data_IF_092996172468
#
_entry.id   IF_092996172468
#
_cell.length_a   1.000
_cell.length_b   1.000
_cell.length_c   1.000
_cell.angle_alpha   90.00
_cell.angle_beta   90.00
_cell.angle_gamma   90.00
#
_symmetry.space_group_name_H-M   'P 1'
#
loop_
_entity.id
_entity.type
_entity.pdbx_description
1 polymer ?
#
# COMPACT_ATOMS: atom_id res chain seq x y z
N UNK A 1 -41.07 39.53 -21.86
CA UNK A 1 -40.61 38.97 -20.42
C UNK A 1 -38.90 39.02 -21.58
N UNK A 2 -38.13 39.29 -21.82
CA UNK A 2 -36.95 38.95 -23.41
C UNK A 2 -35.78 38.65 -21.77
N UNK A 3 -35.02 37.42 -22.48
CA UNK A 3 -34.19 37.16 -21.51
C UNK A 3 -33.07 38.08 -21.92
N UNK A 4 -31.73 38.48 -21.21
CA UNK A 4 -31.05 39.45 -21.37
C UNK A 4 -29.97 38.17 -21.86
N UNK A 5 -28.51 38.80 -22.57
CA UNK A 5 -27.51 37.83 -23.07
C UNK A 5 -26.68 37.95 -21.97
N UNK A 6 -25.99 36.68 -21.32
CA UNK A 6 -24.81 36.62 -20.50
C UNK A 6 -23.70 37.77 -21.19
N UNK A 7 -22.65 38.13 -20.05
CA UNK A 7 -21.99 38.63 -20.62
C UNK A 7 -20.65 38.47 -20.74
N UNK A 8 -20.03 38.63 -21.58
CA UNK A 8 -18.38 38.24 -22.04
C UNK A 8 -17.65 37.40 -20.93
N UNK A 9 -16.72 36.82 -20.77
CA UNK A 9 -15.85 36.80 -20.18
C UNK A 9 -14.56 37.57 -20.10
N UNK A 10 -14.08 38.13 -19.18
CA UNK A 10 -12.91 39.06 -18.80
C UNK A 10 -11.57 38.46 -19.48
N UNK A 11 -10.94 39.12 -20.18
CA UNK A 11 -9.76 38.73 -21.05
C UNK A 11 -8.82 38.04 -19.52
N UNK A 12 -7.74 37.08 -19.77
CA UNK A 12 -6.95 36.39 -18.81
C UNK A 12 -6.22 37.70 -18.42
N UNK A 13 -6.63 38.14 -17.01
CA UNK A 13 -5.26 38.85 -16.93
C UNK A 13 -4.21 38.75 -17.31
N UNK A 14 -3.47 39.68 -17.94
CA UNK A 14 -1.70 39.91 -18.25
C UNK A 14 -0.99 39.45 -17.00
N UNK A 15 -0.64 38.39 -16.22
CA UNK A 15 0.40 37.99 -15.69
C UNK A 15 1.23 39.15 -15.87
N UNK A 16 1.66 39.81 -14.86
CA UNK A 16 2.46 41.06 -14.92
C UNK A 16 4.05 40.39 -15.15
N UNK A 17 4.92 40.90 -16.04
CA UNK A 17 5.78 41.10 -15.87
C UNK A 17 6.74 40.60 -14.60
N UNK A 18 7.11 39.57 -14.64
CA UNK A 18 8.06 39.48 -13.26
C UNK A 18 8.38 41.13 -13.02
N UNK A 19 8.05 41.53 -12.08
CA UNK A 19 8.62 42.96 -12.06
C UNK A 19 9.93 42.00 -10.86
N UNK A 20 11.25 42.04 -11.12
CA UNK A 20 12.48 42.28 -10.46
C UNK A 20 11.61 43.09 -9.37
N UNK A 21 11.04 42.99 -8.26
CA UNK A 21 10.30 44.53 -7.26
C UNK A 21 11.92 44.36 -6.39
N UNK A 22 12.07 45.99 -6.09
CA UNK A 22 12.88 46.25 -5.46
C UNK A 22 13.27 45.28 -3.78
N UNK A 23 12.14 44.20 -3.26
CA UNK A 23 12.52 43.24 -2.76
C UNK A 23 13.13 41.62 -3.31
N UNK A 24 12.88 41.81 -4.63
CA UNK A 24 13.97 40.44 -4.92
C UNK A 24 15.42 41.21 -5.43
N UNK A 25 15.89 42.47 -5.36
CA UNK A 25 17.21 43.15 -5.71
C UNK A 25 17.56 42.87 -3.92
N UNK A 26 16.26 43.71 -3.23
CA UNK A 26 16.88 43.01 -1.32
C UNK A 26 17.53 42.06 -0.85
N UNK A 27 16.69 41.17 -1.42
CA UNK A 27 17.31 39.65 -1.41
C UNK A 27 19.01 39.52 -1.70
N UNK A 28 18.82 40.35 -2.65
CA UNK A 28 20.40 39.87 -3.58
C UNK A 28 21.18 41.05 -2.60
N UNK A 29 20.98 41.92 -1.68
CA UNK A 29 21.44 42.68 -0.75
C UNK A 29 23.02 42.03 0.18
N UNK A 30 23.57 41.27 -0.29
CA UNK A 30 24.52 40.53 0.40
C UNK A 30 25.25 39.10 -0.70
N UNK A 31 24.25 38.85 -1.44
CA UNK A 31 24.67 37.65 -2.48
C UNK A 31 25.91 38.01 -3.50
N UNK A 32 27.00 37.29 -3.46
CA UNK A 32 27.98 37.36 -4.36
C UNK A 32 27.56 37.18 -5.99
N UNK A 33 28.15 38.29 -6.73
CA UNK A 33 27.94 37.87 -8.12
C UNK A 33 27.91 36.48 -8.79
N UNK A 34 28.68 35.68 -8.48
CA UNK A 34 28.99 34.27 -7.99
C UNK A 34 27.22 33.88 -7.89
N UNK A 35 26.81 34.12 -6.87
CA UNK A 35 25.60 33.62 -6.21
C UNK A 35 24.59 33.60 -7.31
N UNK A 36 24.47 35.16 -7.39
CA UNK A 36 23.71 35.63 -8.54
C UNK A 36 23.71 34.94 -10.12
N UNK A 37 24.42 34.65 -10.76
CA UNK A 37 24.70 34.01 -11.64
C UNK A 37 23.76 32.85 -11.65
N UNK A 38 24.81 31.96 -11.02
CA UNK A 38 24.68 30.43 -10.61
C UNK A 38 22.48 30.54 -10.37
N UNK A 39 22.10 31.71 -9.74
CA UNK A 39 20.65 31.64 -9.52
C UNK A 39 20.14 32.15 -11.25
N UNK A 40 20.73 33.05 -12.07
CA UNK A 40 20.18 33.38 -12.98
C UNK A 40 20.37 31.64 -13.80
N UNK A 41 21.29 31.00 -13.81
CA UNK A 41 21.36 29.82 -14.67
C UNK A 41 20.67 28.71 -14.39
N UNK A 42 20.53 28.37 -13.02
CA UNK A 42 19.26 27.44 -12.50
C UNK A 42 17.89 27.77 -13.23
N UNK A 43 17.76 29.30 -12.99
CA UNK A 43 16.35 29.57 -13.47
C UNK A 43 15.90 28.85 -15.10
N UNK A 44 17.22 29.50 -16.07
CA UNK A 44 17.09 29.07 -16.97
C UNK A 44 16.88 27.90 -17.40
N UNK A 45 17.88 26.96 -16.51
CA UNK A 45 17.62 25.80 -16.79
C UNK A 45 16.12 25.23 -16.60
N UNK A 46 16.08 25.55 -15.34
CA UNK A 46 14.32 25.28 -15.05
C UNK A 46 13.31 25.34 -16.09
N UNK A 47 13.13 26.60 -16.86
CA UNK A 47 12.64 26.80 -17.93
C UNK A 47 12.49 26.36 -19.33
N UNK A 48 13.57 25.85 -19.34
CA UNK A 48 14.71 24.73 -20.86
C UNK A 48 14.03 23.31 -20.18
N UNK A 49 13.64 22.94 -19.02
CA UNK A 49 13.50 21.86 -18.73
C UNK A 49 11.71 22.05 -18.67
N UNK A 50 11.05 22.82 -18.63
CA UNK A 50 9.21 23.11 -18.66
C UNK A 50 9.21 23.27 -20.37
N UNK A 51 10.17 23.85 -21.25
CA UNK A 51 9.93 23.43 -22.81
C UNK A 51 10.07 22.69 -22.87
N UNK A 52 11.01 21.73 -22.60
CA UNK A 52 10.90 19.93 -22.82
C UNK A 52 9.54 19.55 -22.61
N UNK A 53 9.24 19.24 -21.47
CA UNK A 53 7.99 18.65 -21.22
C UNK A 53 6.73 19.25 -21.85
N UNK A 54 6.79 20.28 -22.20
CA UNK A 54 5.70 21.32 -22.81
C UNK A 54 5.56 20.42 -24.34
N UNK A 55 6.93 20.55 -25.29
CA UNK A 55 7.27 20.23 -26.15
C UNK A 55 6.78 18.32 -26.62
N UNK A 56 6.93 17.54 -25.53
CA UNK A 56 6.38 16.24 -25.33
C UNK A 56 5.17 15.86 -24.88
N UNK A 57 4.52 16.55 -24.19
CA UNK A 57 3.37 16.63 -24.15
C UNK A 57 2.28 16.92 -25.61
N UNK A 58 3.11 18.11 -26.35
CA UNK A 58 2.66 18.34 -28.31
C UNK A 58 3.12 17.68 -29.34
N UNK A 59 3.78 16.98 -28.82
CA UNK A 59 3.91 15.51 -29.70
C UNK A 59 3.14 14.15 -29.27
N UNK A 60 2.76 14.24 -28.17
CA UNK A 60 1.76 12.59 -27.51
C UNK A 60 0.65 13.31 -28.10
N UNK A 61 -0.31 14.40 -28.46
CA UNK A 61 -1.16 15.47 -28.59
C UNK A 61 -1.15 14.82 -30.00
N UNK A 62 -0.45 14.97 -30.53
CA UNK A 62 0.33 14.77 -32.02
C UNK A 62 0.26 13.75 -32.49
N UNK A 63 0.68 12.67 -32.13
CA UNK A 63 0.33 11.35 -32.17
C UNK A 63 -0.91 11.11 -32.01
N UNK A 64 -1.84 11.52 -31.08
CA UNK A 64 -3.40 11.29 -30.90
C UNK A 64 -4.05 11.10 -31.83
N UNK A 65 -4.14 12.97 -32.71
CA UNK A 65 -4.67 13.41 -33.87
C UNK A 65 -4.91 12.75 -35.04
N UNK A 66 -3.48 11.89 -35.36
CA UNK A 66 -3.19 11.52 -36.07
C UNK A 66 -3.44 9.41 -36.25
N UNK A 67 -3.80 9.11 -34.38
CA UNK A 67 -4.76 7.79 -34.91
C UNK A 67 -6.39 7.94 -35.59
N UNK A 68 -6.32 6.74 -36.11
CA UNK A 68 -7.64 5.92 -36.94
C UNK A 68 -8.84 6.51 -36.44
N UNK A 69 -9.01 6.05 -35.22
CA UNK A 69 -9.85 5.91 -34.16
C UNK A 69 -10.38 6.43 -33.58
N UNK A 70 -10.11 7.92 -33.30
CA UNK A 70 -11.05 9.12 -32.83
C UNK A 70 -11.89 9.47 -33.27
N UNK A 71 -12.80 10.12 -32.39
CA UNK A 71 -14.16 10.74 -33.07
C UNK A 71 -13.66 12.09 -33.14
N UNK A 72 -15.25 12.70 -34.27
CA UNK A 72 -15.19 14.30 -34.49
C UNK A 72 -14.86 15.00 -33.10
N UNK A 73 -15.63 15.20 -32.50
CA UNK A 73 -15.63 16.27 -30.92
C UNK A 73 -14.28 15.87 -30.66
N UNK A 74 -14.07 14.20 -29.97
CA UNK A 74 -12.51 14.50 -29.54
C UNK A 74 -11.22 14.92 -30.51
N UNK A 75 -11.46 15.01 -31.74
CA UNK A 75 -10.33 15.80 -32.46
C UNK A 75 -10.15 16.46 -32.41
N UNK A 76 -11.69 17.72 -32.31
CA UNK A 76 -11.83 18.97 -32.33
C UNK A 76 -11.42 19.55 -30.63
N UNK A 77 -11.43 18.84 -29.87
CA UNK A 77 -10.88 19.01 -28.72
C UNK A 77 -9.22 18.71 -28.60
N UNK A 78 -8.89 17.82 -28.90
CA UNK A 78 -7.38 17.85 -29.47
C UNK A 78 -6.55 18.93 -30.04
N UNK A 79 -7.53 19.27 -30.97
CA UNK A 79 -6.79 20.60 -31.84
C UNK A 79 -6.82 22.03 -31.04
N UNK A 80 -7.58 22.15 -30.48
CA UNK A 80 -7.97 23.20 -29.19
C UNK A 80 -6.44 22.67 -28.13
N UNK A 81 -6.71 22.16 -27.87
CA UNK A 81 -4.93 21.76 -26.37
C UNK A 81 -4.23 21.36 -27.59
N UNK A 82 -4.19 21.38 -28.37
CA UNK A 82 -2.40 21.46 -29.54
C UNK A 82 -2.15 23.10 -29.62
N UNK A 83 -3.37 23.62 -30.02
CA UNK A 83 -3.00 25.01 -30.32
C UNK A 83 -2.56 25.88 -28.72
N UNK A 84 -3.18 25.50 -27.73
CA UNK A 84 -3.03 25.81 -26.58
C UNK A 84 -1.66 26.21 -26.05
N UNK A 85 -1.04 24.72 -26.13
CA UNK A 85 0.13 23.51 -26.41
C UNK A 85 1.03 24.44 -27.11
N UNK A 86 1.05 24.86 -28.42
CA UNK A 86 2.12 25.76 -29.12
C UNK A 86 1.76 26.99 -28.62
N UNK A 87 1.05 27.80 -28.18
CA UNK A 87 1.06 29.04 -27.33
C UNK A 87 1.95 29.26 -25.95
N UNK A 88 2.05 27.95 -25.33
CA UNK A 88 3.02 27.87 -24.28
C UNK A 88 3.82 27.68 -24.40
N UNK A 89 4.50 26.82 -25.60
CA UNK A 89 5.68 26.83 -25.93
C UNK A 89 6.43 28.21 -26.75
N UNK A 90 5.59 28.94 -26.83
CA UNK A 90 5.76 30.73 -27.71
C UNK A 90 6.48 31.43 -26.59
N UNK A 91 5.22 31.43 -25.30
CA UNK A 91 5.93 32.17 -24.29
C UNK A 91 7.32 31.69 -23.50
N UNK A 92 7.23 30.26 -23.57
CA UNK A 92 8.42 29.92 -22.80
C UNK A 92 9.44 29.97 -23.44
N UNK A 93 9.63 29.88 -24.95
CA UNK A 93 10.94 30.28 -25.72
C UNK A 93 10.96 31.65 -25.53
N UNK A 94 10.47 32.88 -25.34
CA UNK A 94 10.67 34.31 -24.94
C UNK A 94 10.68 34.15 -23.89
N UNK A 95 10.58 33.43 -22.75
CA UNK A 95 11.11 33.68 -21.09
C UNK A 95 12.56 32.96 -21.16
N UNK A 96 12.85 31.88 -21.98
CA UNK A 96 14.20 31.86 -22.01
C UNK A 96 15.02 32.50 -22.44
N UNK A 97 14.82 33.21 -23.72
CA UNK A 97 15.29 34.72 -24.40
C UNK A 97 15.72 35.80 -23.32
N UNK A 98 14.86 35.96 -22.51
CA UNK A 98 14.81 36.84 -21.27
C UNK A 98 15.83 36.66 -20.00
N UNK A 99 16.08 34.94 -19.92
CA UNK A 99 16.58 34.52 -18.85
C UNK A 99 17.82 34.53 -19.36
N UNK A 100 18.30 34.13 -21.04
CA UNK A 100 19.29 33.90 -21.43
C UNK A 100 20.24 35.19 -21.66
N UNK A 101 19.60 36.67 -21.51
CA UNK A 101 19.83 38.05 -21.27
C UNK A 101 20.21 38.53 -20.03
N UNK A 102 19.64 37.90 -19.49
CA UNK A 102 19.67 38.42 -17.83
C UNK A 102 20.75 37.28 -17.11
N UNK A 103 21.13 36.27 -17.91
CA UNK A 103 22.30 35.60 -17.67
C UNK A 103 24.32 36.23 -18.34
N UNK A 104 23.60 36.88 -19.62
CA UNK A 104 24.49 37.71 -19.98
C UNK A 104 25.02 38.48 -19.27
N UNK A 105 23.75 39.13 -19.05
CA UNK A 105 24.42 40.49 -17.98
C UNK A 105 25.14 40.37 -16.60
N UNK A 106 24.11 39.02 -16.17
CA UNK A 106 24.52 38.77 -14.81
C UNK A 106 26.74 38.47 -15.14
N UNK A 107 26.69 37.36 -15.63
CA UNK A 107 27.42 37.07 -16.23
C UNK A 107 29.06 38.14 -16.44
N UNK A 108 28.87 39.07 -17.39
CA UNK A 108 29.56 40.43 -17.51
C UNK A 108 29.83 41.20 -16.22
N UNK A 109 29.78 40.86 -15.04
CA UNK A 109 29.73 41.74 -13.53
C UNK A 109 31.37 40.97 -13.11
N UNK A 110 32.86 41.82 -13.17
CA UNK A 110 33.58 41.29 -12.74
C UNK A 110 33.30 40.65 -11.58
N UNK A 111 33.85 39.77 -11.22
CA UNK A 111 34.13 38.35 -10.26
C UNK A 111 32.67 37.60 -9.78
N UNK A 112 31.35 37.53 -11.29
CA UNK A 112 30.64 36.80 -11.61
C UNK A 112 31.13 35.17 -11.89
N UNK A 113 32.29 34.94 -12.99
CA UNK A 113 32.47 33.92 -13.37
C UNK A 113 34.14 33.82 -12.35
N UNK A 114 34.02 33.53 -11.16
CA UNK A 114 35.08 32.92 -10.61
C UNK A 114 35.31 31.52 -10.51
N UNK A 115 36.28 31.07 -10.84
CA UNK A 115 36.47 29.45 -10.78
C UNK A 115 36.36 28.75 -9.36
N UNK A 116 35.54 28.06 -9.07
CA UNK A 116 35.39 28.23 -7.47
C UNK A 116 36.81 27.30 -7.11
N UNK A 117 37.10 27.64 -6.09
CA UNK A 117 38.79 26.86 -5.49
C UNK A 117 38.45 25.42 -5.10
N UNK A 118 39.23 24.36 -5.69
CA UNK A 118 39.37 23.06 -4.89
C UNK A 118 38.53 22.43 -3.49
N UNK A 119 38.02 21.55 -3.80
CA UNK A 119 37.57 21.59 -2.51
C UNK A 119 38.29 21.39 -1.56
N UNK A 120 38.58 22.20 -0.11
CA UNK A 120 39.57 21.23 0.47
C UNK A 120 39.47 20.36 0.98
N UNK A 121 40.98 19.68 0.66
CA UNK A 121 41.30 17.90 0.77
C UNK A 121 40.47 17.64 2.14
N UNK A 122 40.04 16.68 2.10
CA UNK A 122 38.88 15.95 3.20
C UNK A 122 40.26 15.64 4.19
N UNK A 123 40.11 16.56 5.31
CA UNK A 123 40.92 15.92 6.61
C UNK A 123 40.20 15.64 7.42
N UNK A 124 40.00 13.97 7.22
CA UNK A 124 39.42 12.90 8.11
C UNK A 124 40.45 12.09 8.41
N UNK A 125 40.28 11.32 9.48
CA UNK A 125 40.73 10.32 9.70
C UNK A 125 40.87 9.34 8.10
N UNK A 126 41.90 8.82 7.98
CA UNK A 126 42.49 7.81 7.01
C UNK A 126 40.81 6.57 6.82
N UNK A 127 40.75 6.50 5.52
CA UNK A 127 39.60 5.80 5.31
C UNK A 127 40.01 4.35 5.66
N UNK A 128 41.17 3.95 5.50
CA UNK A 128 41.98 2.76 6.36
C UNK A 128 41.75 2.24 7.84
N UNK A 129 41.25 3.44 8.45
CA UNK A 129 41.26 3.17 10.24
C UNK A 129 39.34 2.51 9.97
N UNK A 130 38.67 2.99 9.18
CA UNK A 130 37.46 2.61 9.18
C UNK A 130 36.90 1.44 8.17
N UNK A 131 37.84 1.40 7.01
CA UNK A 131 37.64 0.36 6.17
C UNK A 131 38.43 -1.34 6.35
N UNK A 132 39.62 -0.94 7.39
CA UNK A 132 40.08 -2.44 7.84
C UNK A 132 38.58 -3.01 8.86
N UNK A 133 38.33 -2.49 10.09
CA UNK A 133 37.53 -2.89 10.36
C UNK A 133 36.55 -4.19 9.89
N UNK A 134 35.42 -2.72 9.38
CA UNK A 134 34.54 -3.35 8.58
C UNK A 134 34.76 -4.46 7.74
N UNK A 135 35.63 -4.70 6.95
CA UNK A 135 36.04 -5.54 6.12
C UNK A 135 36.12 -6.78 7.02
N UNK A 136 37.12 -6.72 8.19
CA UNK A 136 37.51 -7.77 9.12
C UNK A 136 35.85 -8.17 9.10
N UNK A 137 35.20 -7.39 9.86
CA UNK A 137 33.63 -8.16 10.18
C UNK A 137 33.29 -8.70 9.20
N UNK A 138 33.13 -8.17 8.29
CA UNK A 138 31.86 -8.87 6.83
C UNK A 138 32.90 -10.06 6.49
N UNK A 139 34.36 -10.36 6.97
CA UNK A 139 34.90 -11.90 5.79
C UNK A 139 35.26 -12.35 6.69
N UNK A 140 35.40 -12.37 7.61
CA UNK A 140 35.50 -13.08 8.90
C UNK A 140 34.64 -13.00 10.23
N UNK A 141 34.52 -11.92 11.19
CA UNK A 141 33.39 -12.31 12.24
C UNK A 141 31.76 -12.74 11.56
N UNK A 142 31.10 -12.36 10.33
CA UNK A 142 30.22 -12.67 10.22
C UNK A 142 29.99 -14.14 9.79
N UNK A 143 30.35 -14.47 8.83
CA UNK A 143 30.97 -16.06 8.25
C UNK A 143 30.53 -17.02 10.03
N UNK A 144 31.48 -16.78 11.25
CA UNK A 144 31.61 -17.20 12.02
C UNK A 144 30.21 -17.03 13.05
N UNK A 145 30.02 -16.30 13.25
CA UNK A 145 28.44 -15.36 13.78
C UNK A 145 27.36 -16.40 12.96
N UNK A 146 27.21 -16.44 11.96
CA UNK A 146 26.63 -17.10 11.09
C UNK A 146 26.33 -18.80 11.66
N UNK A 147 27.52 -19.18 11.85
CA UNK A 147 27.83 -20.59 11.72
C UNK A 147 27.67 -21.11 13.35
N UNK A 148 27.71 -20.17 14.50
CA UNK A 148 27.20 -20.76 15.40
C UNK A 148 25.91 -20.26 15.65
N UNK A 149 25.48 -19.47 15.24
CA UNK A 149 23.95 -19.09 15.38
C UNK A 149 23.16 -20.22 14.73
N UNK A 150 23.05 -20.86 13.37
CA UNK A 150 22.91 -22.17 12.80
C UNK A 150 23.44 -23.46 14.05
N UNK A 151 24.17 -23.50 13.93
CA UNK A 151 24.59 -24.10 14.97
C UNK A 151 23.89 -24.55 16.15
N UNK A 152 23.49 -23.22 17.61
CA UNK A 152 22.40 -22.87 18.19
C UNK A 152 21.05 -23.17 17.72
N UNK A 153 20.29 -22.86 16.66
CA UNK A 153 19.46 -23.54 16.40
C UNK A 153 18.96 -24.72 15.81
N UNK A 154 19.78 -25.35 15.23
CA UNK A 154 20.02 -27.02 15.21
C UNK A 154 19.92 -27.76 16.66
N UNK A 155 20.76 -27.47 17.55
CA UNK A 155 20.63 -27.94 18.95
C UNK A 155 19.02 -27.52 19.70
N UNK A 156 19.06 -26.71 19.71
CA UNK A 156 17.79 -26.16 20.29
C UNK A 156 16.64 -27.00 20.04
N UNK A 157 16.09 -27.62 18.94
CA UNK A 157 14.79 -28.45 18.82
C UNK A 157 15.30 -30.18 19.30
N UNK A 158 15.92 -30.24 20.21
CA UNK A 158 16.03 -31.78 21.01
C UNK A 158 14.91 -31.64 22.46
N UNK A 159 14.48 -30.62 23.07
CA UNK A 159 13.65 -30.66 24.19
C UNK A 159 12.58 -30.38 23.96
N UNK A 160 11.67 -30.88 23.47
CA UNK A 160 9.93 -30.78 23.18
C UNK A 160 9.58 -32.16 24.34
N UNK A 161 9.65 -31.50 26.06
CA UNK A 161 9.24 -33.11 26.51
C UNK A 161 8.08 -33.42 26.16
N UNK A 162 7.78 -34.80 26.04
CA UNK A 162 6.69 -35.36 25.48
C UNK A 162 5.18 -35.12 26.69
N UNK A 163 4.25 -34.37 25.61
CA UNK A 163 3.04 -34.35 26.82
C UNK A 163 2.97 -35.69 28.04
N UNK A 164 2.86 -35.58 28.96
CA UNK A 164 2.07 -36.81 30.47
C UNK A 164 1.46 -37.06 29.97
N UNK A 165 1.28 -38.74 29.60
CA UNK A 165 0.11 -39.46 29.26
C UNK A 165 -1.02 -39.08 30.08
N UNK A 166 -0.44 -38.98 31.46
CA UNK A 166 -1.80 -38.58 32.66
C UNK A 166 -2.85 -37.03 31.83
N UNK A 167 -2.03 -36.15 31.13
CA UNK A 167 -2.97 -35.06 30.85
C UNK A 167 -3.56 -35.82 29.47
N UNK A 168 -3.38 -36.72 28.42
CA UNK A 168 -4.26 -37.33 27.49
C UNK A 168 -5.67 -38.29 27.76
N UNK A 169 -4.62 -38.91 29.35
CA UNK A 169 -6.01 -39.98 29.94
C UNK A 169 -6.78 -39.10 30.27
N UNK A 170 -6.70 -37.34 31.23
CA UNK A 170 -7.78 -36.61 31.51
C UNK A 170 -8.28 -36.03 30.58
N UNK A 171 -8.14 -35.51 29.17
CA UNK A 171 -8.92 -35.24 28.49
C UNK A 171 -9.57 -36.09 27.44
N UNK A 172 -9.11 -37.42 27.75
CA UNK A 172 -9.85 -38.61 27.43
C UNK A 172 -11.27 -38.51 27.80
N UNK A 173 -11.00 -38.66 29.08
CA UNK A 173 -12.30 -38.98 30.34
C UNK A 173 -13.16 -37.84 30.30
N UNK A 174 -12.73 -36.77 30.04
CA UNK A 174 -13.43 -35.06 30.10
C UNK A 174 -14.17 -35.66 28.70
N UNK A 175 -13.48 -35.90 27.65
CA UNK A 175 -14.32 -35.82 25.65
C UNK A 175 -15.73 -37.22 26.44
N UNK A 176 -14.71 -38.16 27.24
CA UNK A 176 -16.12 -38.72 27.28
C UNK A 176 -17.79 -38.93 28.02
N UNK A 177 -17.05 -38.30 29.53
CA UNK A 177 -18.02 -37.40 30.22
C UNK A 177 -18.92 -36.62 29.54
N UNK A 178 -18.58 -35.64 28.73
CA UNK A 178 -19.22 -34.94 28.03
C UNK A 178 -19.88 -35.22 27.02
N UNK A 179 -19.86 -36.54 26.60
CA UNK A 179 -20.45 -37.14 25.65
C UNK A 179 -21.86 -37.70 26.14
N UNK A 180 -21.59 -38.25 27.12
CA UNK A 180 -22.71 -39.31 28.07
C UNK A 180 -23.56 -37.95 28.67
N UNK A 181 -23.15 -36.71 28.84
CA UNK A 181 -23.61 -35.36 28.91
C UNK A 181 -24.85 -34.93 28.13
N UNK A 182 -24.32 -35.27 26.78
CA UNK A 182 -25.33 -34.67 25.44
C UNK A 182 -26.33 -35.48 25.31
N UNK A 183 -25.91 -36.83 25.80
CA UNK A 183 -27.30 -38.00 25.83
C UNK A 183 -28.00 -37.60 26.70
N UNK A 184 -27.42 -37.06 28.01
CA UNK A 184 -28.41 -37.48 29.06
C UNK A 184 -29.57 -35.82 28.66
N UNK A 185 -28.38 -34.70 28.18
CA UNK A 185 -29.40 -33.45 27.45
C UNK A 185 -30.40 -33.98 26.66
N UNK A 186 -30.02 -34.28 25.69
CA UNK A 186 -31.68 -34.73 24.48
C UNK A 186 -32.07 -35.68 25.04
N UNK A 187 -32.30 -36.50 25.66
CA UNK A 187 -32.92 -37.47 26.50
C UNK A 187 -33.83 -36.16 27.48
N UNK A 188 -33.30 -35.62 28.20
CA UNK A 188 -34.19 -34.19 29.22
C UNK A 188 -35.10 -33.20 28.18
N UNK A 189 -34.25 -33.11 26.85
CA UNK A 189 -34.85 -32.54 25.72
C UNK A 189 -36.49 -33.03 25.09
N UNK A 190 -36.02 -34.60 25.08
CA UNK A 190 -37.46 -35.53 24.74
C UNK A 190 -38.22 -35.33 25.77
N UNK A 191 -38.22 -35.85 26.89
CA UNK A 191 -38.84 -35.99 28.56
C UNK A 191 -39.66 -34.09 28.33
N UNK A 192 -39.17 -33.43 28.21
CA UNK A 192 -39.78 -31.98 28.27
C UNK A 192 -40.98 -32.20 27.19
N UNK A 193 -40.26 -32.16 25.72
CA UNK A 193 -41.22 -32.13 24.89
C UNK A 193 -42.34 -33.28 25.06
N UNK A 194 -42.43 -34.79 25.18
CA UNK A 194 -43.28 -34.96 25.75
C UNK A 194 -44.53 -34.34 26.62
N UNK A 195 -43.78 -34.70 27.67
CA UNK A 195 -44.55 -33.74 28.94
C UNK A 195 -45.32 -32.56 28.24
N UNK A 196 -45.12 -32.00 27.58
CA UNK A 196 -45.22 -30.81 27.21
C UNK A 196 -46.81 -31.21 25.93
N UNK A 197 -45.91 -32.10 25.37
CA UNK A 197 -47.54 -32.41 24.09
C UNK A 197 -48.17 -33.59 24.34
N UNK A 198 -47.75 -33.99 26.23
CA UNK A 198 -49.28 -34.91 27.05
C UNK A 198 -49.95 -33.98 27.17
N UNK A 199 -49.38 -32.45 28.02
CA UNK A 199 -50.39 -31.51 28.79
C UNK A 199 -51.20 -30.74 27.52
N UNK A 200 -51.07 -30.43 26.47
CA UNK A 200 -51.43 -29.77 25.41
C UNK A 200 -52.62 -31.39 24.89
N UNK A 201 -52.44 -32.07 24.13
CA UNK A 201 -52.98 -32.98 24.62
C UNK A 201 -53.80 -34.39 25.05
N UNK A 202 -54.35 -33.72 25.60
CA UNK A 202 -54.90 -34.52 26.78
C UNK A 202 -56.20 -35.84 26.45
N UNK A 203 -56.21 -35.98 25.57
CA UNK A 203 -56.76 -37.07 24.98
C UNK A 203 -56.64 -37.91 23.30
N UNK A 204 -55.17 -37.81 23.56
CA UNK A 204 -54.88 -38.80 22.32
C UNK A 204 -53.53 -39.41 22.32
N UNK A 205 -52.62 -39.11 23.69
CA UNK A 205 -51.29 -39.60 24.05
C UNK A 205 -51.84 -41.00 24.85
N UNK A 206 -53.09 -41.02 25.65
CA UNK A 206 -53.19 -42.41 26.15
C UNK A 206 -54.17 -43.23 25.90
N UNK A 207 -53.68 -43.97 24.32
CA UNK A 207 -53.85 -44.98 23.56
C UNK A 207 -55.05 -46.19 24.39
N UNK A 208 -56.54 -45.69 23.97
CA UNK A 208 -57.70 -46.13 24.45
C UNK A 208 -57.29 -47.87 23.27
N UNK A 209 -56.37 -48.87 23.78
CA UNK A 209 -55.95 -49.90 22.94
C UNK A 209 -56.48 -51.38 23.95
N UNK A 210 -56.75 -52.62 24.17
CA UNK A 210 -57.28 -53.67 24.39
C UNK A 210 -56.03 -54.22 25.10
N UNK A 211 -55.68 -54.28 26.44
CA UNK A 211 -54.68 -55.19 26.87
C UNK A 211 -54.86 -56.75 26.53
N UNK A 212 -53.27 -56.80 25.79
CA UNK A 212 -53.49 -58.23 25.85
C UNK A 212 -52.75 -58.61 26.81
N UNK A 213 -53.33 -60.47 27.26
CA UNK A 213 -53.08 -60.67 28.15
C UNK A 213 -51.34 -61.80 27.83
N UNK A 214 -50.62 -61.93 28.61
CA UNK A 214 -48.91 -62.17 28.60
C UNK A 214 -49.57 -64.14 28.96
N UNK A 215 -48.81 -64.77 27.77
CA UNK A 215 -48.67 -66.03 27.88
C UNK A 215 -47.49 -66.56 28.23
N UNK A 216 -47.28 -66.75 29.13
CA UNK A 216 -46.19 -67.50 30.31
C UNK A 216 -45.84 -68.49 29.86
N UNK A 217 -44.68 -68.91 29.08
CA UNK A 217 -44.51 -70.34 28.24
C UNK A 217 -44.44 -71.38 29.65
N UNK A 218 -44.66 -72.47 29.38
CA UNK A 218 -44.66 -73.46 30.34
C UNK A 218 -43.37 -74.52 30.01
N UNK A 219 -42.27 -74.63 30.63
CA UNK A 219 -41.35 -74.86 30.19
C UNK A 219 -41.03 -76.46 29.78
N UNK A 220 -40.59 -76.59 29.19
CA UNK A 220 -40.22 -77.57 28.76
C UNK A 220 -39.63 -78.71 28.97
N UNK A 221 -40.24 -79.68 29.47
CA UNK A 221 -39.28 -80.94 30.76
C UNK A 221 -38.73 -81.81 29.11
N UNK A 222 -37.58 -81.36 29.28
CA UNK A 222 -36.54 -82.43 28.79
C UNK A 222 -36.12 -83.83 29.08
N UNK A 223 -35.88 -84.73 28.56
CA UNK A 223 -35.08 -86.04 28.48
C UNK A 223 -36.05 -87.19 29.28
N UNK A 224 -36.24 -87.84 28.04
CA UNK A 224 -35.40 -89.58 28.60
C UNK A 224 -36.17 -90.57 28.42
N UNK A 225 -36.13 -91.60 27.54
CA UNK A 225 -35.69 -92.89 27.67
C UNK A 225 -36.87 -93.89 27.81
N UNK A 226 -36.73 -95.05 27.10
CA UNK A 226 -36.40 -96.93 26.87
C UNK A 226 -37.24 -97.14 26.53
N UNK A 227 -37.37 -98.24 25.14
CA UNK A 227 -37.63 -99.52 25.14
C UNK A 227 -39.38 -99.39 24.06
#
# INVERSE_FOLDING_TARGET
>A
MQPTPPSPPSPPTTVSEFPVSGEALKALEGASPTAVLKGMEAQRDVLRDQLERVQDQRNEIARWLKAEDITAPDRDGLAARLKETDARISSLEKQIDQADLAVSKAASVPGAVVEEPPPPPRSGPPDEIFAVPIVFTIFVLAPIAIAYARRIWKRGATVIAPIPREVTDRLEQMGQSIESMAIEVERIGEGQRFLTRVMSEPGKALGAGPAQPLVVPQGQKVSDAVR
#
